data_IF_548105703664
#
_entry.id   IF_548105703664
#
_cell.length_a   1.000
_cell.length_b   1.000
_cell.length_c   1.000
_cell.angle_alpha   90.00
_cell.angle_beta   90.00
_cell.angle_gamma   90.00
#
_symmetry.space_group_name_H-M   'P 1'
#
loop_
_entity.id
_entity.type
_entity.pdbx_description
1 polymer ?
#
# COMPACT_ATOMS: atom_id res chain seq x y z
N UNK A 1 7.19 2.91 8.47
CA UNK A 1 6.09 4.34 8.70
C UNK A 1 5.03 4.26 8.22
N UNK A 2 3.97 5.00 8.97
CA UNK A 2 2.52 4.55 8.77
C UNK A 2 1.54 5.53 7.96
N UNK A 3 0.82 5.20 7.09
CA UNK A 3 -0.44 6.24 7.00
C UNK A 3 -0.80 7.31 7.55
N UNK A 4 -0.80 8.44 7.13
CA UNK A 4 -1.01 9.69 8.06
C UNK A 4 -3.11 9.49 7.54
N UNK A 5 -3.79 9.36 8.94
CA UNK A 5 -4.99 9.56 8.88
C UNK A 5 -6.10 10.23 8.08
N UNK A 6 -5.45 11.69 7.89
CA UNK A 6 -5.79 11.87 6.47
C UNK A 6 -6.29 11.65 5.45
N UNK A 7 -4.90 10.93 4.93
CA UNK A 7 -4.47 9.89 3.41
C UNK A 7 -5.32 8.71 3.44
N UNK A 8 -5.63 8.48 5.09
CA UNK A 8 -6.41 6.81 4.37
C UNK A 8 -7.75 7.56 4.48
N UNK A 9 -8.54 8.83 4.94
CA UNK A 9 -9.69 9.05 4.59
C UNK A 9 -10.04 9.55 3.40
N UNK A 10 -8.92 10.02 2.65
CA UNK A 10 -9.39 10.81 1.23
C UNK A 10 -8.91 9.66 0.34
N UNK A 11 -8.38 8.34 0.85
CA UNK A 11 -8.54 7.09 -0.38
C UNK A 11 -9.44 6.49 -0.34
N UNK A 12 -10.46 6.51 1.11
CA UNK A 12 -11.28 5.55 1.47
C UNK A 12 -12.57 6.26 0.63
N UNK A 13 -12.91 7.55 0.67
CA UNK A 13 -13.66 8.34 0.33
C UNK A 13 -13.82 8.58 -1.77
N UNK A 14 -12.43 8.16 -2.24
CA UNK A 14 -12.34 8.30 -3.40
C UNK A 14 -12.63 7.49 -4.50
N UNK A 15 -13.88 6.62 -3.55
CA UNK A 15 -14.22 5.24 -4.11
C UNK A 15 -14.03 3.97 -4.13
N UNK A 16 -12.68 3.76 -3.22
CA UNK A 16 -12.67 2.66 -2.20
C UNK A 16 -13.49 1.98 -1.60
N UNK A 17 -14.29 2.71 -1.01
CA UNK A 17 -16.05 2.30 -0.36
C UNK A 17 -16.84 1.70 -1.60
N UNK A 18 -16.87 2.37 -2.04
CA UNK A 18 -18.45 2.13 -2.99
C UNK A 18 -17.94 0.95 -3.90
N UNK A 19 -16.50 0.86 -4.64
CA UNK A 19 -15.99 -0.26 -5.05
C UNK A 19 -15.99 -1.71 -3.96
N UNK A 20 -15.73 -1.58 -2.92
CA UNK A 20 -15.64 -3.00 -1.94
C UNK A 20 -17.35 -2.98 -1.74
N UNK A 21 -17.74 -2.29 -1.45
CA UNK A 21 -19.69 -2.97 -1.11
C UNK A 21 -20.16 -2.84 -2.26
N UNK A 22 -19.99 -2.55 -3.43
CA UNK A 22 -20.22 -2.77 -4.53
C UNK A 22 -19.91 -4.45 -4.81
N UNK A 23 -18.47 -4.96 -5.31
CA UNK A 23 -18.11 -5.61 -5.80
C UNK A 23 -17.78 -7.05 -5.06
N UNK A 24 -18.54 -8.38 -5.43
CA UNK A 24 -18.02 -9.71 -4.50
C UNK A 24 -16.87 -10.04 -4.49
N UNK A 25 -16.40 -10.36 -3.78
CA UNK A 25 -14.58 -10.81 -2.64
C UNK A 25 -14.56 -12.20 -4.58
N UNK A 26 -13.90 -12.38 -5.12
CA UNK A 26 -13.73 -13.23 -6.04
C UNK A 26 -13.27 -14.16 -5.23
N UNK A 27 -14.18 -15.43 -5.44
CA UNK A 27 -13.40 -16.69 -4.91
C UNK A 27 -13.76 -17.59 -6.12
N UNK A 28 -12.90 -19.20 -6.23
CA UNK A 28 -13.30 -19.94 -7.04
C UNK A 28 -15.02 -20.18 -6.85
N UNK A 29 -15.71 -20.27 -5.69
CA UNK A 29 -17.19 -20.57 -5.92
C UNK A 29 -18.40 -19.37 -5.64
N UNK A 30 -17.71 -17.83 -6.41
CA UNK A 30 -18.47 -16.99 -6.04
C UNK A 30 -18.24 -16.13 -7.24
N UNK A 31 -19.45 -16.57 -7.82
CA UNK A 31 -19.83 -15.23 -9.28
C UNK A 31 -19.04 -14.24 -9.06
N UNK A 32 -18.94 -13.50 -10.05
CA UNK A 32 -18.75 -12.31 -10.27
C UNK A 32 -20.07 -11.09 -10.67
N UNK A 33 -20.86 -11.81 -11.17
CA UNK A 33 -22.07 -11.49 -11.18
C UNK A 33 -23.38 -11.71 -9.66
N UNK A 34 -22.89 -12.00 -8.60
CA UNK A 34 -23.24 -12.03 -7.56
C UNK A 34 -23.64 -10.79 -6.46
N UNK A 35 -24.61 -10.87 -5.66
CA UNK A 35 -24.86 -10.11 -5.31
C UNK A 35 -23.75 -9.75 -4.31
N UNK A 36 -22.97 -8.19 -3.73
CA UNK A 36 -22.07 -8.47 -2.70
C UNK A 36 -22.82 -8.44 -1.39
N UNK A 37 -22.31 -9.39 -0.38
CA UNK A 37 -22.65 -9.71 0.91
C UNK A 37 -21.87 -9.02 1.96
N UNK A 38 -21.90 -7.16 2.19
CA UNK A 38 -21.52 -6.52 2.97
C UNK A 38 -21.97 -7.26 4.66
N UNK A 39 -22.76 -7.33 5.04
CA UNK A 39 -22.79 -8.05 6.29
C UNK A 39 -22.22 -9.52 6.51
N UNK A 40 -21.41 -10.24 5.71
CA UNK A 40 -21.22 -10.95 5.72
C UNK A 40 -19.84 -11.01 5.42
N UNK A 41 -18.68 -10.26 5.03
CA UNK A 41 -17.75 -9.84 5.13
C UNK A 41 -16.64 -9.64 6.67
N UNK A 42 -15.93 -10.49 6.29
CA UNK A 42 -15.33 -10.43 7.73
C UNK A 42 -14.00 -9.35 8.11
N UNK A 43 -14.31 -8.17 6.91
CA UNK A 43 -13.77 -6.73 6.86
C UNK A 43 -15.07 -6.06 5.81
N UNK A 44 -14.78 -4.54 6.82
CA UNK A 44 -15.50 -3.46 6.08
C UNK A 44 -14.36 -3.03 5.01
N UNK A 45 -14.79 -2.00 4.25
CA UNK A 45 -13.97 -1.01 3.71
C UNK A 45 -12.74 -0.55 4.12
N UNK A 46 -12.91 -0.46 5.39
CA UNK A 46 -12.49 0.32 6.53
C UNK A 46 -10.87 -0.62 6.31
N UNK A 47 -11.47 -1.59 7.51
CA UNK A 47 -10.41 -2.48 7.57
C UNK A 47 -9.33 -3.07 6.60
N UNK A 48 -10.12 -3.07 5.06
CA UNK A 48 -9.98 -3.77 3.90
C UNK A 48 -8.78 -3.09 3.30
N UNK A 49 -8.89 -1.60 3.56
CA UNK A 49 -8.19 -0.78 3.13
C UNK A 49 -7.21 -0.49 4.57
N UNK A 50 -6.99 -0.93 5.39
CA UNK A 50 -6.39 -0.80 6.40
C UNK A 50 -5.45 -1.98 6.67
N UNK A 51 -5.95 -3.20 5.92
CA UNK A 51 -5.17 -4.26 5.34
C UNK A 51 -3.98 -3.95 4.69
N UNK A 52 -4.38 -3.89 3.69
CA UNK A 52 -3.94 -3.54 2.59
C UNK A 52 -2.73 -2.41 2.70
N UNK A 53 -2.99 -1.25 3.30
CA UNK A 53 -2.19 0.01 3.58
C UNK A 53 -0.52 -0.55 4.06
N UNK A 54 -1.08 -1.67 5.52
CA UNK A 54 -0.08 -2.35 6.45
C UNK A 54 0.27 -3.93 5.36
N UNK A 55 0.10 -4.42 4.98
CA UNK A 55 0.42 -5.06 4.12
C UNK A 55 1.74 -4.22 3.03
N UNK A 56 1.74 -2.79 2.19
CA UNK A 56 2.10 -2.09 1.51
C UNK A 56 3.59 -1.43 2.27
N UNK A 57 3.01 -1.06 3.24
CA UNK A 57 3.85 -0.34 4.66
C UNK A 57 4.84 -1.22 5.50
N UNK A 58 4.65 -2.79 5.85
CA UNK A 58 5.37 -3.58 6.81
C UNK A 58 6.18 -4.60 6.03
N UNK A 59 7.28 -4.63 6.03
CA UNK A 59 8.12 -5.96 6.40
C UNK A 59 7.65 -7.09 6.78
N UNK A 60 6.29 -6.78 7.64
CA UNK A 60 6.23 -8.46 8.59
C UNK A 60 5.49 -9.09 7.64
N UNK A 61 5.70 -10.10 8.82
CA UNK A 61 5.28 -11.87 8.32
C UNK A 61 3.62 -11.74 7.82
N UNK A 62 3.26 -12.61 7.29
CA UNK A 62 1.49 -12.86 6.73
C UNK A 62 0.95 -13.26 8.10
N UNK A 63 1.60 -13.95 8.41
CA UNK A 63 1.01 -14.52 10.23
C UNK A 63 0.53 -13.49 11.10
N UNK A 64 1.69 -12.11 10.95
CA UNK A 64 1.34 -11.24 12.32
C UNK A 64 0.36 -10.42 11.75
N UNK A 65 -0.03 -10.31 9.76
CA UNK A 65 -1.65 -9.85 9.78
C UNK A 65 -2.69 -10.49 10.13
N UNK A 66 -2.40 -11.62 9.72
CA UNK A 66 -3.51 -12.77 10.61
C UNK A 66 -3.95 -12.49 11.83
N UNK A 67 -3.11 -12.32 12.62
CA UNK A 67 -3.22 -11.93 14.22
C UNK A 67 -4.08 -10.63 14.51
N UNK A 68 -3.49 -9.55 13.69
CA UNK A 68 -4.44 -8.46 13.50
C UNK A 68 -5.80 -7.82 13.28
N UNK A 69 -5.81 -9.02 12.10
CA UNK A 69 -7.07 -8.62 11.23
C UNK A 69 -8.30 -9.86 11.66
N UNK A 70 -7.69 -10.42 12.15
CA UNK A 70 -8.38 -12.22 13.12
C UNK A 70 -8.69 -12.73 11.86
N UNK A 71 -7.86 -13.12 10.89
CA UNK A 71 -8.23 -13.53 10.16
C UNK A 71 -7.78 -14.73 9.30
N UNK A 72 -7.75 -15.78 8.87
CA UNK A 72 -7.27 -16.98 8.25
C UNK A 72 -6.81 -16.79 7.35
N UNK A 73 -5.16 -17.94 7.05
CA UNK A 73 -4.14 -17.41 5.40
C UNK A 73 -5.01 -17.13 4.21
N UNK A 74 -5.76 -18.18 3.94
CA UNK A 74 -6.86 -17.75 2.56
C UNK A 74 -7.83 -16.29 2.84
N UNK A 75 -8.19 -16.37 3.68
CA UNK A 75 -8.94 -15.37 3.65
C UNK A 75 -8.14 -13.58 3.32
N UNK A 76 -6.65 -13.91 4.49
CA UNK A 76 -6.01 -12.44 4.01
C UNK A 76 -5.22 -12.47 2.99
N UNK A 77 -5.34 -13.41 2.34
CA UNK A 77 -4.64 -13.63 0.71
C UNK A 77 -5.74 -13.05 -0.35
N UNK A 78 -6.80 -13.43 -0.01
CA UNK A 78 -8.52 -12.92 -0.76
C UNK A 78 -8.61 -11.84 -0.66
N UNK A 79 -8.96 -11.11 0.65
CA UNK A 79 -9.02 -9.75 0.46
C UNK A 79 -7.78 -9.19 0.47
N UNK A 80 -6.61 -9.31 0.23
CA UNK A 80 -5.45 -8.52 -0.03
C UNK A 80 -5.68 -8.21 -1.42
N UNK A 81 -5.56 -9.28 -2.31
CA UNK A 81 -5.75 -9.85 -3.80
C UNK A 81 -6.85 -8.67 -4.45
N UNK A 82 -8.25 -8.52 -3.83
CA UNK A 82 -8.59 -8.00 -4.28
C UNK A 82 -9.51 -6.54 -3.68
N UNK A 83 -8.37 -6.19 -2.78
CA UNK A 83 -8.07 -4.84 -2.17
C UNK A 83 -7.16 -4.04 -2.71
N UNK A 84 -6.20 -4.83 -3.39
CA UNK A 84 -4.79 -4.06 -3.99
C UNK A 84 -5.23 -3.51 -5.25
N UNK A 85 -6.37 -4.93 -5.95
CA UNK A 85 -7.30 -4.30 -7.08
C UNK A 85 -8.00 -3.12 -7.44
N UNK A 86 -8.86 -3.15 -6.13
CA UNK A 86 -9.59 -1.83 -5.75
C UNK A 86 -9.08 -0.65 -5.52
N UNK A 87 -7.77 -0.62 -4.79
CA UNK A 87 -6.98 0.09 -4.33
C UNK A 87 -6.31 0.70 -5.96
N UNK A 88 -5.42 0.30 -6.50
CA UNK A 88 -5.23 0.52 -7.71
C UNK A 88 -6.04 1.17 -9.15
N UNK A 89 -7.24 0.67 -9.05
CA UNK A 89 -8.65 1.47 -9.86
C UNK A 89 -8.91 2.60 -9.49
N UNK A 90 -8.78 2.99 -7.73
CA UNK A 90 -9.12 3.92 -7.39
C UNK A 90 -7.86 4.98 -7.18
N UNK A 91 -6.57 4.43 -6.91
CA UNK A 91 -5.55 5.77 -7.52
C UNK A 91 -5.11 5.96 -8.76
N UNK A 92 -5.77 5.28 -9.65
CA UNK A 92 -5.71 5.71 -11.14
C UNK A 92 -6.83 6.84 -11.53
N UNK A 93 -8.19 6.49 -10.72
CA UNK A 93 -9.32 7.81 -11.00
C UNK A 93 -8.66 9.05 -10.37
N UNK A 94 -7.40 9.22 -9.41
CA UNK A 94 -7.49 10.30 -8.67
C UNK A 94 -6.50 11.23 -9.65
N UNK A 95 -6.62 12.62 -9.60
CA UNK A 95 -5.94 13.57 -10.32
C UNK A 95 -4.34 13.06 -9.49
N UNK A 96 -4.09 13.30 -8.37
CA UNK A 96 -2.71 13.18 -7.84
C UNK A 96 -1.61 12.45 -7.80
N UNK A 97 -2.70 10.97 -8.57
CA UNK A 97 -1.82 10.10 -9.12
C UNK A 97 -1.46 9.84 -10.74
N UNK A 98 -1.58 11.01 -11.32
CA UNK A 98 -1.12 10.98 -12.41
C UNK A 98 0.26 11.11 -13.06
N UNK A 99 1.01 10.51 -13.29
CA UNK A 99 2.20 10.28 -13.39
C UNK A 99 2.97 10.69 -14.98
N UNK A 100 3.14 12.38 -14.30
CA UNK A 100 3.61 13.36 -15.37
C UNK A 100 5.03 12.83 -15.41
N UNK A 101 5.40 13.83 -16.22
CA UNK A 101 6.89 14.70 -16.05
C UNK A 101 6.77 15.87 -15.50
N UNK A 102 7.58 16.15 -14.43
CA UNK A 102 7.40 17.64 -13.70
C UNK A 102 7.48 18.50 -14.93
N UNK A 103 6.98 19.97 -14.91
CA UNK A 103 7.13 21.14 -15.48
C UNK A 103 8.61 21.81 -14.52
N UNK A 104 8.81 22.66 -14.91
CA UNK A 104 9.80 23.72 -14.72
C UNK A 104 9.81 24.39 -13.00
N UNK A 105 8.66 24.69 -12.60
CA UNK A 105 8.18 24.95 -11.49
C UNK A 105 8.16 23.78 -10.83
N UNK A 106 7.15 22.78 -11.00
CA UNK A 106 7.14 21.76 -10.20
C UNK A 106 8.85 21.29 -9.61
N UNK A 107 9.51 21.23 -10.57
CA UNK A 107 11.13 20.43 -10.15
C UNK A 107 11.53 21.58 -9.02
N UNK A 108 11.01 23.08 -9.53
CA UNK A 108 11.80 23.45 -8.36
C UNK A 108 11.44 23.56 -6.86
N UNK A 109 10.01 23.45 -6.94
CA UNK A 109 9.26 22.50 -5.57
C UNK A 109 9.86 21.41 -5.17
N UNK A 110 9.77 20.70 -5.99
CA UNK A 110 10.13 19.00 -5.67
C UNK A 110 11.21 19.01 -5.08
N UNK A 111 12.17 20.01 -5.54
CA UNK A 111 13.90 20.24 -5.18
C UNK A 111 13.63 20.57 -4.05
N UNK A 112 13.15 21.92 -3.65
CA UNK A 112 13.05 22.29 -1.90
C UNK A 112 12.63 21.32 -1.38
N UNK A 113 11.49 20.45 -1.61
CA UNK A 113 11.18 19.01 -0.66
C UNK A 113 12.20 18.18 -0.42
N UNK A 114 12.58 17.82 -1.33
CA UNK A 114 13.45 16.94 -1.31
C UNK A 114 14.78 17.46 -0.27
N UNK A 115 15.49 18.74 -0.59
CA UNK A 115 16.90 19.02 -0.01
C UNK A 115 16.22 19.34 1.29
N UNK A 116 14.95 19.44 1.94
CA UNK A 116 14.46 19.87 3.14
C UNK A 116 14.40 18.57 4.25
N UNK A 117 13.99 17.62 3.46
CA UNK A 117 14.04 16.06 4.17
C UNK A 117 15.37 15.61 4.24
N UNK A 118 16.37 15.98 2.79
CA UNK A 118 17.28 15.57 2.79
C UNK A 118 18.75 16.47 2.09
N UNK A 119 19.40 16.99 3.20
CA UNK A 119 20.35 18.18 2.87
C UNK A 119 21.51 18.01 1.93
N UNK A 120 22.15 17.01 1.59
CA UNK A 120 22.75 15.97 0.94
C UNK A 120 22.92 16.11 -0.54
N UNK A 121 21.35 15.89 -0.64
CA UNK A 121 21.03 15.82 -2.16
C UNK A 121 20.59 16.89 -2.65
N UNK A 122 21.62 17.24 -3.90
CA UNK A 122 20.66 18.68 -5.29
C UNK A 122 20.74 18.47 -6.02
N UNK A 123 19.64 19.27 -6.65
CA UNK A 123 18.72 18.98 -8.36
C UNK A 123 18.48 17.91 -8.50
N UNK A 124 18.08 17.16 -7.43
CA UNK A 124 16.67 16.26 -7.42
C UNK A 124 15.31 16.54 -7.38
N UNK A 125 14.49 15.98 -8.20
CA UNK A 125 13.38 16.64 -8.94
C UNK A 125 12.45 15.58 -8.37
N UNK A 126 12.48 14.09 -8.00
CA UNK A 126 11.81 13.45 -7.29
C UNK A 126 12.71 12.57 -6.94
N UNK A 127 11.70 11.57 -5.75
CA UNK A 127 12.47 11.29 -4.12
C UNK A 127 11.04 9.70 -4.42
N UNK A 128 11.59 8.95 -4.02
CA UNK A 128 10.92 7.65 -4.12
C UNK A 128 11.21 6.77 -2.89
N UNK A 129 10.35 6.29 -1.77
CA UNK A 129 10.62 5.34 -0.31
C UNK A 129 11.20 4.31 -0.75
N UNK A 130 11.58 3.49 -0.31
CA UNK A 130 12.06 2.27 -0.66
C UNK A 130 11.09 1.62 0.04
N UNK A 131 10.95 0.67 -0.73
CA UNK A 131 10.19 -0.80 -0.30
C UNK A 131 10.89 -1.19 1.06
N UNK A 132 10.11 -1.51 2.07
CA UNK A 132 10.52 -2.06 3.34
C UNK A 132 10.45 -3.65 2.69
N UNK A 133 11.55 -4.38 2.52
CA UNK A 133 11.87 -6.06 2.40
C UNK A 133 12.00 -6.23 3.08
N UNK A 134 11.35 -7.82 4.17
CA UNK A 134 12.41 -8.19 4.57
C UNK A 134 13.69 -8.86 3.89
N UNK A 135 14.94 -8.51 4.44
CA UNK A 135 16.11 -8.65 4.27
C UNK A 135 16.72 -9.45 5.32
N UNK A 136 17.03 -10.90 5.25
CA UNK A 136 17.76 -11.95 5.81
C UNK A 136 18.85 -11.04 5.88
N UNK A 137 19.45 -10.63 7.10
CA UNK A 137 20.90 -10.19 7.61
C UNK A 137 21.21 -11.53 8.12
N UNK A 138 23.21 -11.34 7.78
CA UNK A 138 23.52 -12.87 8.63
C UNK A 138 23.73 -12.37 10.34
N UNK A 139 23.54 -13.28 11.44
CA UNK A 139 23.60 -12.75 12.81
C UNK A 139 24.95 -12.37 13.17
N UNK A 140 25.87 -12.63 12.04
CA UNK A 140 27.65 -12.54 12.23
C UNK A 140 28.25 -11.56 11.25
N UNK A 141 28.38 -9.80 12.17
CA UNK A 141 28.10 -8.50 11.70
C UNK A 141 29.60 -8.14 10.69
N UNK A 142 30.64 -9.60 11.12
CA UNK A 142 31.77 -9.56 9.64
C UNK A 142 31.41 -10.35 9.06
N UNK A 143 30.38 -11.16 9.02
CA UNK A 143 30.03 -12.27 7.15
C UNK A 143 29.21 -11.08 6.64
N UNK A 144 28.39 -10.13 7.35
CA UNK A 144 27.22 -8.98 6.92
C UNK A 144 28.40 -8.27 5.80
N UNK A 145 29.30 -7.33 6.88
CA UNK A 145 30.32 -6.53 6.23
C UNK A 145 31.01 -7.07 5.05
N UNK A 146 31.36 -8.52 4.97
CA UNK A 146 32.30 -8.96 3.99
C UNK A 146 31.57 -9.01 2.88
N UNK A 147 30.03 -9.35 2.51
CA UNK A 147 29.40 -10.20 1.75
C UNK A 147 27.77 -8.64 1.39
N UNK A 148 28.29 -7.45 2.46
CA UNK A 148 27.30 -6.25 1.94
C UNK A 148 28.15 -5.84 0.46
N UNK A 149 26.95 -5.30 -0.75
CA UNK A 149 27.35 -5.36 -2.05
C UNK A 149 27.11 -3.82 -2.31
N UNK A 150 26.03 -3.11 -1.50
CA UNK A 150 25.97 -1.93 -1.63
C UNK A 150 24.21 -1.95 -1.77
#
# INVERSE_FOLDING_TARGET
>A
MGFDVTTFYQLLNSGFTDKWNSTPIPRANVSSQGQPRIEASSLDAAGALGLTLHFLSSAMQEISLQQFFALIPTTVNWHLDFALDILLQTLCNMPENAIHFPDHNEIIEDNLLIHACHPKLVGGFASIDGLSLPCQEADDPEVNNATYNG
#
